data_IF_306828158137
#
_entry.id   IF_306828158137
#
_cell.length_a   1.000
_cell.length_b   1.000
_cell.length_c   1.000
_cell.angle_alpha   90.00
_cell.angle_beta   90.00
_cell.angle_gamma   90.00
#
_symmetry.space_group_name_H-M   'P 1'
#
loop_
_entity.id
_entity.type
_entity.pdbx_description
1 polymer ?
#
# COMPACT_ATOMS: atom_id res chain seq x y z
N UNK A 1 -59.52 -5.40 -49.47
CA UNK A 1 -58.35 -4.47 -48.89
C UNK A 1 -58.48 -4.38 -47.38
N UNK A 2 -57.23 -5.44 -46.88
CA UNK A 2 -57.06 -5.32 -45.27
C UNK A 2 -55.64 -5.01 -45.21
N UNK A 3 -55.63 -3.83 -44.35
CA UNK A 3 -54.22 -3.30 -43.83
C UNK A 3 -53.70 -4.27 -42.54
N UNK A 4 -52.72 -4.11 -42.75
CA UNK A 4 -52.06 -5.56 -41.54
C UNK A 4 -51.33 -4.43 -40.81
N UNK A 5 -51.59 -3.98 -39.13
CA UNK A 5 -51.12 -3.10 -38.28
C UNK A 5 -49.81 -3.74 -37.60
N UNK A 6 -49.06 -3.62 -38.00
CA UNK A 6 -47.38 -4.18 -37.45
C UNK A 6 -47.02 -3.47 -36.56
N UNK A 7 -47.21 -3.97 -35.33
CA UNK A 7 -46.89 -3.34 -34.08
C UNK A 7 -44.95 -3.31 -33.76
N UNK A 8 -44.68 -2.52 -33.77
CA UNK A 8 -43.46 -2.19 -33.15
C UNK A 8 -43.07 -2.19 -31.78
N UNK A 9 -42.74 -3.52 -31.27
CA UNK A 9 -42.42 -3.56 -29.25
C UNK A 9 -40.97 -2.59 -29.29
N UNK A 10 -41.42 -1.56 -29.03
CA UNK A 10 -39.89 -0.96 -28.35
C UNK A 10 -39.34 -1.61 -27.12
N UNK A 11 -38.51 -2.36 -27.02
CA UNK A 11 -37.88 -2.78 -25.88
C UNK A 11 -36.54 -1.96 -25.69
N UNK A 12 -37.12 -1.50 -24.05
CA UNK A 12 -36.29 -1.00 -23.61
C UNK A 12 -35.26 -1.82 -22.61
N UNK A 13 -34.16 -1.40 -23.09
CA UNK A 13 -32.99 -1.91 -22.26
C UNK A 13 -32.57 -1.48 -21.19
N UNK A 14 -33.03 -1.91 -20.10
CA UNK A 14 -31.90 -1.29 -18.75
C UNK A 14 -30.73 -1.87 -18.36
N UNK A 15 -30.08 -0.66 -18.86
CA UNK A 15 -28.20 -0.93 -18.88
C UNK A 15 -28.27 -0.98 -17.30
N UNK A 16 -28.21 -2.07 -17.02
CA UNK A 16 -27.48 -1.88 -15.20
C UNK A 16 -25.75 -1.56 -15.46
N UNK A 17 -25.50 -0.40 -15.12
CA UNK A 17 -24.32 0.21 -14.56
C UNK A 17 -24.01 -0.44 -13.78
N UNK A 18 -22.94 -1.75 -13.35
CA UNK A 18 -21.81 -2.09 -12.33
C UNK A 18 -21.29 -1.10 -12.03
N UNK A 19 -21.38 -0.54 -10.95
CA UNK A 19 -20.40 0.68 -9.96
C UNK A 19 -19.29 -0.79 -9.37
N UNK A 20 -17.88 -0.94 -10.39
CA UNK A 20 -17.13 -1.63 -9.92
C UNK A 20 -16.12 -0.91 -8.85
N UNK A 21 -16.24 0.51 -8.73
CA UNK A 21 -15.14 1.21 -7.55
C UNK A 21 -14.53 1.23 -6.09
N UNK A 22 -15.96 -0.03 -5.74
CA UNK A 22 -15.55 -0.33 -4.25
C UNK A 22 -14.41 -1.18 -3.51
N UNK A 23 -14.12 -2.12 -5.12
CA UNK A 23 -12.92 -3.37 -4.72
C UNK A 23 -11.86 -2.56 -4.44
N UNK A 24 -11.09 -1.66 -5.18
CA UNK A 24 -9.94 -1.27 -5.52
C UNK A 24 -9.57 -0.58 -4.74
N UNK A 25 -9.01 0.07 -3.62
CA UNK A 25 -8.42 0.34 -2.68
C UNK A 25 -7.85 -0.56 -1.53
N UNK A 26 -8.78 -1.29 -1.63
CA UNK A 26 -8.47 -2.58 0.13
C UNK A 26 -7.37 -3.26 -0.70
N UNK A 27 -7.25 -3.40 -2.20
CA UNK A 27 -6.01 -4.52 -2.81
C UNK A 27 -4.72 -4.05 -2.95
N UNK A 28 -4.46 -2.47 -3.00
CA UNK A 28 -3.76 -1.66 -2.91
C UNK A 28 -2.84 -1.79 -1.47
N UNK A 29 -3.64 -1.87 -0.48
CA UNK A 29 -2.82 -1.56 1.10
C UNK A 29 -2.59 -3.20 0.94
N UNK A 30 -2.15 -4.35 0.41
CA UNK A 30 -1.81 -5.57 0.87
C UNK A 30 -0.55 -5.70 -0.20
N UNK A 31 0.33 -6.12 0.34
CA UNK A 31 1.72 -6.50 -0.49
C UNK A 31 1.28 -7.49 -1.88
N UNK A 32 1.78 -7.27 -2.88
CA UNK A 32 2.01 -8.53 -4.65
C UNK A 32 2.17 -9.40 -3.70
N UNK A 33 3.20 -9.78 -3.35
CA UNK A 33 3.74 -10.79 -2.71
C UNK A 33 3.80 -10.85 -1.31
N UNK A 34 3.58 -12.25 -0.71
CA UNK A 34 3.80 -12.29 0.76
C UNK A 34 5.25 -11.90 1.09
N UNK A 35 5.69 -11.55 2.33
CA UNK A 35 6.73 -11.07 2.98
C UNK A 35 7.27 -12.74 3.70
N UNK A 36 8.51 -12.78 2.94
CA UNK A 36 9.07 -14.06 3.70
C UNK A 36 10.53 -13.58 4.36
N UNK A 37 11.00 -14.62 5.10
CA UNK A 37 12.15 -14.50 5.60
C UNK A 37 13.12 -13.81 5.06
N UNK A 38 13.60 -14.82 4.03
CA UNK A 38 14.57 -14.99 3.05
C UNK A 38 14.19 -12.94 2.47
N UNK A 39 13.11 -12.62 2.00
CA UNK A 39 13.11 -11.44 1.52
C UNK A 39 13.52 -10.26 2.32
N UNK A 40 12.58 -10.31 4.01
CA UNK A 40 12.89 -9.70 5.12
C UNK A 40 14.59 -9.44 5.68
N UNK A 41 15.25 -10.41 5.21
CA UNK A 41 16.59 -10.38 5.94
C UNK A 41 17.57 -10.34 4.35
N UNK A 42 17.28 -10.07 3.47
CA UNK A 42 17.94 -9.50 1.97
C UNK A 42 18.75 -8.07 2.28
N UNK A 43 20.06 -8.04 2.36
CA UNK A 43 20.95 -6.98 2.42
C UNK A 43 20.06 -5.98 1.14
N UNK A 44 20.40 -6.41 0.26
CA UNK A 44 19.93 -5.46 -1.05
C UNK A 44 18.66 -5.07 -0.53
N UNK A 45 17.49 -5.49 -0.11
CA UNK A 45 16.09 -4.75 -0.03
C UNK A 45 16.10 -3.88 1.22
N UNK A 46 16.94 -4.30 2.58
CA UNK A 46 17.43 -3.50 3.77
C UNK A 46 18.23 -2.38 3.22
N UNK A 47 19.06 -2.44 2.35
CA UNK A 47 19.51 -1.31 1.85
C UNK A 47 19.11 -0.43 1.14
N UNK A 48 18.09 -1.02 0.26
CA UNK A 48 17.29 0.09 -0.93
C UNK A 48 16.28 0.63 0.31
N UNK A 49 15.41 -0.35 1.22
CA UNK A 49 14.78 0.44 2.15
C UNK A 49 15.43 1.50 3.21
N UNK A 50 16.36 1.44 3.50
CA UNK A 50 17.55 2.34 4.55
C UNK A 50 17.66 3.63 3.75
N UNK A 51 17.71 3.70 2.17
CA UNK A 51 17.94 4.51 1.21
C UNK A 51 17.03 5.73 1.15
N UNK A 52 15.86 4.90 1.03
CA UNK A 52 14.37 5.74 1.25
C UNK A 52 14.10 6.08 2.71
N UNK A 53 14.47 5.07 3.08
CA UNK A 53 14.07 5.62 4.94
C UNK A 53 14.92 7.25 5.23
N UNK A 54 16.33 7.15 4.83
CA UNK A 54 17.17 8.36 4.95
C UNK A 54 16.90 9.48 4.19
N UNK A 55 16.03 9.33 3.07
CA UNK A 55 15.48 10.38 2.11
C UNK A 55 14.19 10.96 2.61
N UNK A 56 13.15 10.20 3.00
CA UNK A 56 12.03 10.69 3.65
C UNK A 56 11.39 10.45 4.80
N UNK A 57 11.31 9.28 5.27
CA UNK A 57 10.83 8.93 6.41
C UNK A 57 11.59 9.61 7.83
N UNK A 58 13.06 9.60 7.53
CA UNK A 58 13.71 10.30 8.82
C UNK A 58 13.20 11.87 9.05
N UNK A 59 12.72 12.31 7.93
CA UNK A 59 12.08 13.67 8.46
C UNK A 59 10.97 13.95 9.68
N UNK A 60 10.26 12.47 9.84
CA UNK A 60 9.25 12.61 11.25
C UNK A 60 9.66 12.04 12.13
N UNK A 61 10.37 10.47 11.84
CA UNK A 61 11.20 9.55 12.20
C UNK A 61 12.10 9.19 12.90
N UNK A 62 12.90 10.38 12.47
CA UNK A 62 14.22 10.26 13.03
C UNK A 62 15.16 9.25 12.14
N UNK A 63 16.51 9.10 12.40
CA UNK A 63 17.42 8.88 11.91
C UNK A 63 17.27 7.19 11.79
N UNK A 64 16.40 6.41 12.86
CA UNK A 64 16.19 5.04 13.24
C UNK A 64 14.38 4.96 13.70
N UNK A 65 14.04 4.48 14.77
CA UNK A 65 13.24 3.98 15.23
C UNK A 65 12.69 5.87 16.07
N UNK A 66 13.60 6.38 16.21
CA UNK A 66 13.46 7.60 17.03
C UNK A 66 15.15 8.31 17.21
N UNK A 67 14.98 9.51 18.05
CA UNK A 67 14.03 10.74 18.06
C UNK A 67 13.61 11.47 16.96
N UNK A 68 12.32 11.52 16.63
CA UNK A 68 11.37 12.32 15.79
C UNK A 68 10.51 13.11 16.26
N UNK A 69 9.72 13.79 15.54
CA UNK A 69 8.51 14.86 15.37
C UNK A 69 7.13 13.35 15.93
N UNK A 70 7.32 12.21 14.92
CA UNK A 70 6.78 10.98 15.18
C UNK A 70 6.87 10.46 16.30
N UNK A 71 5.72 9.71 17.21
CA UNK A 71 5.80 8.58 18.23
C UNK A 71 6.90 7.96 17.70
N UNK A 72 7.88 7.18 19.00
CA UNK A 72 9.07 6.44 19.14
C UNK A 72 8.50 5.13 18.02
N UNK A 73 8.84 4.23 17.34
CA UNK A 73 8.58 3.16 16.18
C UNK A 73 8.98 2.26 17.25
N UNK A 74 8.57 0.78 17.53
CA UNK A 74 8.82 -0.57 18.32
C UNK A 74 8.46 -1.31 16.84
N UNK A 75 9.93 -1.34 16.28
CA UNK A 75 9.76 -2.85 14.94
C UNK A 75 9.33 -3.93 15.48
N UNK A 76 9.92 -4.61 16.91
CA UNK A 76 9.68 -5.85 17.27
C UNK A 76 8.34 -6.38 17.83
N UNK A 77 7.51 -5.16 17.73
CA UNK A 77 6.28 -5.78 18.06
C UNK A 77 5.09 -5.79 16.39
N UNK A 78 5.69 -5.16 15.50
CA UNK A 78 4.90 -5.18 14.18
C UNK A 78 5.11 -6.49 13.02
N UNK A 79 3.80 -6.60 12.65
CA UNK A 79 4.03 -7.33 11.51
C UNK A 79 4.27 -6.81 10.05
N UNK A 80 5.15 -7.57 8.92
CA UNK A 80 5.22 -7.21 7.89
C UNK A 80 4.01 -6.02 7.33
N UNK A 81 3.06 -7.06 7.06
CA UNK A 81 1.86 -6.44 6.60
C UNK A 81 1.44 -5.32 7.22
N UNK A 82 1.10 -4.70 8.33
CA UNK A 82 0.67 -3.94 9.30
C UNK A 82 1.75 -2.83 9.20
N UNK A 83 3.08 -3.34 8.67
CA UNK A 83 3.84 -1.54 8.28
C UNK A 83 3.72 -1.79 6.85
N UNK A 84 3.64 -2.61 6.27
CA UNK A 84 3.30 -2.18 4.81
C UNK A 84 1.76 -1.38 4.26
N UNK A 85 1.05 -1.88 5.01
CA UNK A 85 -0.52 -1.07 5.10
C UNK A 85 -0.14 0.27 5.63
N UNK A 86 0.64 0.45 6.71
CA UNK A 86 0.92 1.98 7.64
C UNK A 86 1.32 3.25 6.16
N UNK A 87 2.68 2.34 5.67
CA UNK A 87 3.45 2.99 4.45
C UNK A 87 2.66 3.81 3.03
N UNK A 88 1.67 2.30 3.00
CA UNK A 88 0.59 2.48 1.64
C UNK A 88 -0.19 3.78 1.99
N UNK A 89 -0.79 3.59 3.16
CA UNK A 89 -1.82 4.14 3.20
C UNK A 89 -1.88 5.32 3.89
N UNK A 90 -1.27 5.68 4.69
CA UNK A 90 -0.90 6.42 6.07
C UNK A 90 -1.34 6.00 6.88
N UNK A 91 -1.27 7.08 8.30
CA UNK A 91 -1.79 7.08 9.23
C UNK A 91 -2.15 8.37 9.88
N UNK A 92 -3.11 9.00 10.07
CA UNK A 92 -3.09 10.58 10.84
C UNK A 92 -2.18 10.85 10.29
N UNK A 93 -1.26 12.01 10.75
CA UNK A 93 -0.30 13.03 10.48
C UNK A 93 0.57 12.14 9.18
N UNK A 94 0.82 11.05 9.42
CA UNK A 94 1.61 10.41 8.31
C UNK A 94 0.99 9.88 6.87
N UNK A 95 1.64 10.65 6.07
CA UNK A 95 0.63 10.60 4.73
C UNK A 95 1.11 9.09 4.10
N UNK A 96 -0.10 9.14 3.03
CA UNK A 96 0.24 7.92 2.27
C UNK A 96 1.48 7.26 1.24
N UNK A 97 1.74 7.00 1.11
CA UNK A 97 3.36 6.73 -0.13
C UNK A 97 2.94 5.86 -1.47
N UNK A 98 1.76 5.53 -1.56
CA UNK A 98 1.37 4.86 -2.55
C UNK A 98 1.65 5.29 -3.60
N UNK A 99 1.25 6.34 -3.91
CA UNK A 99 1.17 7.11 -5.15
C UNK A 99 2.92 7.87 -5.65
N UNK A 100 3.71 7.57 -4.63
CA UNK A 100 5.14 7.91 -4.08
C UNK A 100 6.25 6.70 -4.59
N UNK A 101 5.85 6.01 -3.84
CA UNK A 101 6.60 4.58 -4.14
C UNK A 101 5.83 3.15 -4.56
N UNK A 102 6.83 2.63 -5.77
CA UNK A 102 6.44 1.34 -6.00
C UNK A 102 5.79 0.33 -4.93
N UNK A 103 5.16 -0.83 -5.05
CA UNK A 103 4.78 -1.90 -4.18
C UNK A 103 6.56 -2.24 -3.70
N UNK A 104 7.14 -2.42 -4.52
CA UNK A 104 8.55 -2.96 -4.32
C UNK A 104 9.53 -2.00 -3.48
N UNK A 105 9.42 -0.93 -3.83
CA UNK A 105 10.12 0.16 -3.15
C UNK A 105 9.20 -0.02 -1.56
N UNK A 106 8.06 0.00 -1.11
CA UNK A 106 7.56 -0.16 -0.14
C UNK A 106 7.74 -1.44 0.95
N UNK A 107 7.90 -2.39 0.16
CA UNK A 107 8.38 -3.71 0.56
C UNK A 107 9.73 -3.81 1.08
N UNK A 108 10.47 -3.09 0.27
CA UNK A 108 12.16 -2.29 0.90
C UNK A 108 12.32 -1.88 2.23
N UNK A 109 10.85 -0.41 2.23
CA UNK A 109 10.67 -0.04 3.21
C UNK A 109 10.45 -0.63 5.01
N UNK A 110 9.74 -2.10 4.54
CA UNK A 110 9.07 -2.27 5.53
C UNK A 110 10.32 -3.64 6.10
N UNK A 111 11.38 -4.19 4.99
CA UNK A 111 12.49 -5.06 5.39
C UNK A 111 13.45 -4.06 6.30
N UNK A 112 13.75 -2.80 5.74
CA UNK A 112 14.34 -2.45 6.32
C UNK A 112 14.18 -2.32 7.89
N UNK A 113 13.01 -1.13 8.18
CA UNK A 113 11.93 -1.16 9.10
C UNK A 113 12.24 -2.29 10.27
N UNK A 114 12.07 -3.36 10.03
CA UNK A 114 11.75 -4.50 10.73
C UNK A 114 13.60 -5.02 11.13
N UNK A 115 14.66 -4.59 10.48
CA UNK A 115 15.72 -4.79 10.29
C UNK A 115 16.69 -4.71 11.58
N UNK A 116 17.44 -5.97 12.33
CA UNK A 116 18.38 -5.45 12.93
C UNK A 116 19.41 -3.98 12.66
N UNK A 117 19.39 -3.45 11.96
CA UNK A 117 20.23 -2.49 11.09
C UNK A 117 19.64 -1.14 11.59
N UNK A 118 17.85 -0.98 11.69
CA UNK A 118 17.12 0.05 11.93
C UNK A 118 16.76 -0.04 13.59
N UNK A 119 16.63 -0.81 14.37
CA UNK A 119 16.74 -0.84 15.60
C UNK A 119 17.15 -2.52 16.26
N UNK A 120 18.33 -2.28 16.50
CA UNK A 120 18.70 -3.60 17.60
C UNK A 120 17.70 -3.75 18.93
#
# INVERSE_FOLDING_TARGET
MKFGLTSVALGLSLAIGANIAAGLTKEKSKPPVPFTEEYLASDSNISAGSAIWADQCRHCHGAKAYPGKAPKLRPNRYKPNFVYRRVTDGFRKMPAWIDVYTDEERMQIVAYILSKQFSP
#
